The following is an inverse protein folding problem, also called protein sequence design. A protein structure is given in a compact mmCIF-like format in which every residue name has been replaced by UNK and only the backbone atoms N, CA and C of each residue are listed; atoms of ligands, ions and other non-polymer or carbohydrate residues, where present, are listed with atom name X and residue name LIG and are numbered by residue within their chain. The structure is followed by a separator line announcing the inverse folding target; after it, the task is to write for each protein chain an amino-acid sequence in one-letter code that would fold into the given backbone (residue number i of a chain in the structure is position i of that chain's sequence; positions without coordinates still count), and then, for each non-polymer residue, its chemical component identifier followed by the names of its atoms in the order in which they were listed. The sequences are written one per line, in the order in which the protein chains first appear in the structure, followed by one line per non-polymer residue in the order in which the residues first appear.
data_IF_642922958250
#
_entry.id   IF_642922958250
#
_cell.length_a   1.000
_cell.length_b   1.000
_cell.length_c   1.000
_cell.angle_alpha   90.00
_cell.angle_beta   90.00
_cell.angle_gamma   90.00
#
_symmetry.space_group_name_H-M   'P 1'
#
loop_
_entity.id
_entity.type
_entity.pdbx_description
1 polymer ?
#
# COMPACT_ATOMS: atom_id res chain seq x y z
N UNK A 1 26.67 -8.47 3.48
CA UNK A 1 27.09 -9.43 2.69
C UNK A 1 26.40 -10.46 2.08
N UNK A 2 25.77 -10.82 2.65
CA UNK A 2 24.72 -12.30 1.70
C UNK A 2 23.37 -11.27 1.08
N UNK A 3 23.38 -10.07 1.78
CA UNK A 3 21.73 -9.43 1.40
C UNK A 3 22.39 -8.85 0.08
N UNK A 4 23.75 -8.82 -0.19
CA UNK A 4 24.03 -7.91 -1.35
C UNK A 4 24.07 -8.29 -2.53
N UNK A 5 23.60 -9.87 -2.25
CA UNK A 5 23.97 -10.76 -3.41
C UNK A 5 22.62 -10.72 -3.54
N UNK A 6 21.46 -10.58 -2.97
CA UNK A 6 20.06 -10.86 -3.59
C UNK A 6 19.40 -9.31 -3.93
N UNK A 7 20.49 -8.12 -3.27
CA UNK A 7 19.54 -6.87 -3.66
C UNK A 7 19.48 -6.62 -5.60
N UNK A 8 18.14 -6.49 -5.86
CA UNK A 8 17.97 -5.92 -6.94
C UNK A 8 17.16 -7.27 -7.97
N UNK A 9 17.46 -8.36 -7.17
CA UNK A 9 17.42 -9.55 -7.74
C UNK A 9 15.68 -10.23 -8.04
N UNK A 10 15.00 -9.45 -6.69
CA UNK A 10 13.43 -10.13 -6.73
C UNK A 10 13.02 -8.71 -6.84
N UNK A 11 12.28 -8.21 -8.26
CA UNK A 11 11.93 -7.33 -8.22
C UNK A 11 10.91 -7.56 -9.80
N UNK A 12 9.68 -6.97 -9.03
CA UNK A 12 8.59 -6.86 -10.44
C UNK A 12 8.50 -5.11 -10.65
N UNK A 13 8.53 -5.49 -12.08
CA UNK A 13 8.05 -4.75 -13.41
C UNK A 13 6.95 -4.50 -14.06
N UNK A 14 6.40 -3.82 -14.68
CA UNK A 14 5.62 -3.88 -15.52
C UNK A 14 5.63 -4.79 -16.92
N UNK A 15 6.63 -5.58 -17.08
CA UNK A 15 7.11 -6.56 -18.13
C UNK A 15 6.79 -7.94 -17.38
N UNK A 16 7.38 -7.84 -16.45
CA UNK A 16 7.47 -9.39 -15.99
C UNK A 16 5.48 -9.51 -15.60
N UNK A 17 4.80 -8.10 -14.71
CA UNK A 17 3.56 -8.21 -14.28
C UNK A 17 2.49 -8.52 -15.55
N UNK A 18 3.29 -8.17 -17.26
CA UNK A 18 2.42 -8.48 -18.30
C UNK A 18 2.32 -10.01 -18.50
N UNK A 19 3.71 -10.26 -18.26
CA UNK A 19 4.40 -12.23 -18.93
C UNK A 19 3.79 -12.81 -18.17
N UNK A 20 3.62 -13.06 -16.83
CA UNK A 20 3.64 -13.83 -15.73
C UNK A 20 2.34 -13.70 -14.91
N UNK A 21 1.69 -12.56 -14.75
CA UNK A 21 0.39 -12.32 -14.20
C UNK A 21 -1.20 -12.25 -14.60
N UNK A 22 -1.81 -13.24 -13.72
CA UNK A 22 -3.15 -12.99 -14.77
C UNK A 22 -3.50 -11.48 -14.90
N UNK A 23 -4.71 -10.96 -15.94
CA UNK A 23 -4.84 -9.26 -16.29
C UNK A 23 -5.44 -9.14 -15.07
N UNK A 24 -6.41 -9.80 -14.03
CA UNK A 24 -6.69 -8.85 -13.19
C UNK A 24 -5.88 -9.11 -11.68
N UNK A 25 -4.69 -9.51 -11.65
CA UNK A 25 -3.80 -9.73 -10.27
C UNK A 25 -3.59 -8.44 -10.04
N UNK A 26 -4.13 -8.49 -8.72
CA UNK A 26 -3.79 -7.09 -7.88
C UNK A 26 -2.17 -6.93 -7.16
N UNK A 27 -1.70 -6.30 -7.13
CA UNK A 27 -0.69 -5.83 -6.74
C UNK A 27 -0.68 -4.70 -5.26
N UNK A 28 -0.18 -5.46 -4.31
CA UNK A 28 -0.23 -4.93 -2.58
C UNK A 28 1.29 -5.12 -2.12
N UNK A 29 1.29 -3.94 -1.51
CA UNK A 29 2.76 -3.57 -0.96
C UNK A 29 2.41 -3.04 0.14
N UNK A 30 3.06 -3.33 1.24
CA UNK A 30 2.53 -2.91 2.89
C UNK A 30 3.35 -1.06 3.11
N UNK A 31 3.89 -0.51 2.28
CA UNK A 31 5.02 0.73 2.23
C UNK A 31 5.69 0.23 3.72
N UNK A 32 6.70 1.10 3.59
CA UNK A 32 7.33 1.85 2.84
C UNK A 32 8.39 1.29 1.02
N UNK A 33 8.25 1.42 0.13
CA UNK A 33 8.62 0.80 -0.76
C UNK A 33 10.01 1.63 -1.81
N UNK A 34 11.06 1.13 -1.79
CA UNK A 34 12.26 1.32 -1.78
C UNK A 34 12.09 1.55 -3.53
N UNK A 35 12.65 3.07 -3.65
CA UNK A 35 12.68 3.12 -5.39
C UNK A 35 13.97 3.33 -5.38
N UNK A 36 15.14 2.68 -4.83
CA UNK A 36 16.48 3.32 -5.23
C UNK A 36 16.71 2.33 -6.44
N UNK A 37 17.32 2.59 -7.74
CA UNK A 37 17.62 1.75 -8.62
C UNK A 37 18.27 0.46 -8.90
N UNK A 38 18.75 0.20 -7.56
CA UNK A 38 19.86 -0.56 -7.16
C UNK A 38 19.03 -1.93 -6.07
N UNK A 39 17.84 -1.41 -5.69
CA UNK A 39 16.91 -2.10 -4.10
C UNK A 39 15.99 -2.42 -4.10
N UNK A 40 14.85 -1.86 -5.12
CA UNK A 40 13.53 -1.49 -5.65
C UNK A 40 13.17 -2.81 -5.94
N UNK A 41 12.27 -3.21 -5.27
CA UNK A 41 11.47 -4.98 -5.43
C UNK A 41 10.04 -4.56 -6.31
N UNK A 42 9.20 -3.19 -6.44
CA UNK A 42 8.45 -2.64 -7.20
C UNK A 42 8.53 -1.72 -7.99
N UNK A 43 9.03 -1.61 -9.20
CA UNK A 43 9.45 -0.81 -9.78
C UNK A 43 8.24 0.30 -10.04
N UNK A 44 9.09 1.90 -10.52
CA UNK A 44 7.57 2.47 -10.30
C UNK A 44 7.16 2.85 -12.08
N UNK A 45 7.35 1.76 -12.79
CA UNK A 45 7.05 1.42 -14.29
C UNK A 45 5.76 1.43 -13.71
N UNK A 46 5.35 0.83 -12.89
CA UNK A 46 4.10 0.08 -12.20
C UNK A 46 2.99 1.06 -11.37
N UNK A 47 3.49 2.20 -11.36
CA UNK A 47 2.57 3.00 -11.14
C UNK A 47 1.32 3.78 -12.05
N UNK A 48 1.18 3.60 -13.07
CA UNK A 48 -0.03 3.43 -13.49
C UNK A 48 -0.36 2.26 -14.20
N UNK A 49 -0.47 1.20 -13.63
CA UNK A 49 -0.89 0.00 -13.38
C UNK A 49 -2.44 -0.02 -12.85
N UNK A 50 -3.32 -0.06 -13.15
CA UNK A 50 -4.80 -0.12 -12.78
C UNK A 50 -4.77 -1.12 -11.79
N UNK A 51 -4.09 -2.01 -11.72
CA UNK A 51 -3.81 -3.26 -10.53
C UNK A 51 -3.21 -2.83 -9.41
N UNK A 52 -2.28 -1.94 -9.99
CA UNK A 52 -1.95 -1.70 -8.45
C UNK A 52 -2.65 -0.86 -7.27
N UNK A 53 -2.32 -1.31 -6.08
CA UNK A 53 -3.24 -0.89 -5.13
C UNK A 53 -2.73 -0.59 -3.76
N UNK A 54 -1.21 0.06 -3.97
CA UNK A 54 -0.50 0.18 -2.82
C UNK A 54 -1.01 1.03 -2.22
N UNK A 55 -1.04 2.29 -2.74
CA UNK A 55 -1.88 3.72 -2.20
C UNK A 55 -3.54 3.49 -1.70
N UNK A 56 -3.81 2.88 -2.32
CA UNK A 56 -5.16 2.60 -1.58
C UNK A 56 -4.88 1.35 -0.37
N UNK A 57 -4.22 0.80 -0.62
CA UNK A 57 -3.97 -0.18 0.45
C UNK A 57 -3.33 0.83 1.79
N UNK A 58 -2.91 1.58 1.62
CA UNK A 58 -2.32 2.74 2.91
C UNK A 58 -3.11 3.41 3.24
N UNK A 59 -4.42 4.07 2.51
CA UNK A 59 -5.72 4.53 3.25
C UNK A 59 -6.76 3.66 4.07
N UNK A 60 -6.63 2.51 3.61
CA UNK A 60 -7.67 1.55 4.45
C UNK A 60 -6.86 1.41 5.63
N UNK A 61 -5.02 1.44 5.93
CA UNK A 61 -4.02 1.21 6.94
C UNK A 61 -4.85 1.98 8.03
N UNK A 62 -5.08 2.80 8.53
CA UNK A 62 -5.83 3.59 9.34
C UNK A 62 -7.21 3.02 9.85
N UNK A 63 -7.85 2.88 8.68
CA UNK A 63 -9.47 2.34 9.32
C UNK A 63 -9.37 0.63 9.73
N UNK A 64 -8.17 -0.31 9.23
CA UNK A 64 -8.42 -0.93 9.89
C UNK A 64 -7.65 -1.25 11.03
N UNK A 65 -6.33 -0.14 11.40
CA UNK A 65 -6.24 -0.28 13.08
C UNK A 65 -7.15 0.26 14.21
N UNK A 66 -7.63 1.38 13.49
CA UNK A 66 -9.44 1.70 14.05
C UNK A 66 -10.36 0.69 14.44
N UNK A 67 -10.48 -0.53 13.61
CA UNK A 67 -11.18 -1.02 13.98
C UNK A 67 -10.54 -2.54 14.49
N UNK A 68 -9.23 -3.10 14.59
CA UNK A 68 -8.74 -3.47 15.10
C UNK A 68 -8.55 -3.38 16.98
N UNK A 69 -8.21 -2.09 17.09
CA UNK A 69 -8.42 -1.09 18.32
C UNK A 69 -9.40 -1.45 18.88
N UNK A 70 -10.78 -1.16 18.47
CA UNK A 70 -12.43 -1.03 18.61
C UNK A 70 -12.36 -2.51 18.74
N UNK A 71 -11.95 -3.35 18.24
CA UNK A 71 -12.11 -5.13 18.61
C UNK A 71 -11.69 -5.84 20.10
N UNK A 72 -10.12 -5.09 20.34
CA UNK A 72 -9.43 -5.13 20.98
C UNK A 72 -9.98 -5.24 22.72
N UNK A 73 -10.26 -3.29 22.31
CA UNK A 73 -11.27 -2.71 23.81
C UNK A 73 -12.20 -2.59 23.80
N UNK A 74 -13.13 -4.18 22.89
CA UNK A 74 -14.64 -4.43 23.57
C UNK A 74 -15.75 -2.87 23.21
N UNK A 75 -14.99 -2.18 22.28
CA UNK A 75 -15.39 -0.66 22.37
C UNK A 75 -16.55 -0.81 20.64
N UNK A 76 -16.67 -1.50 20.10
CA UNK A 76 -17.03 -1.61 18.76
C UNK A 76 -18.69 -0.67 18.56
N UNK A 77 -19.29 -0.94 19.38
CA UNK A 77 -20.70 -0.18 19.74
C UNK A 77 -20.92 1.40 19.93
N UNK A 78 -19.25 1.73 20.36
CA UNK A 78 -19.30 3.28 20.61
C UNK A 78 -18.16 3.65 19.32
N UNK A 79 -17.96 3.40 18.45
CA UNK A 79 -17.09 4.14 17.63
C UNK A 79 -17.81 5.27 17.01
N UNK A 80 -19.24 4.94 17.15
CA UNK A 80 -20.08 6.00 16.10
C UNK A 80 -20.57 7.65 17.28
N UNK A 81 -20.07 7.05 18.38
CA UNK A 81 -20.71 8.30 19.79
C UNK A 81 -19.34 9.56 19.98
N UNK A 82 -18.70 9.11 19.82
CA UNK A 82 -17.53 10.07 19.22
C UNK A 82 -17.10 10.86 18.25
N UNK A 83 -17.62 10.54 17.12
CA UNK A 83 -17.36 10.43 16.03
C UNK A 83 -17.68 11.87 15.53
N UNK A 84 -16.88 12.40 15.12
CA UNK A 84 -16.98 14.26 14.38
C UNK A 84 -16.35 14.65 13.15
N UNK A 85 -16.92 15.21 12.62
CA UNK A 85 -16.77 15.45 10.98
C UNK A 85 -15.23 16.45 11.05
N UNK A 86 -14.19 15.75 10.45
CA UNK A 86 -12.88 16.84 10.67
C UNK A 86 -12.87 17.02 9.20
N UNK A 87 -12.88 18.50 8.69
CA UNK A 87 -12.73 19.07 7.62
C UNK A 87 -11.08 18.81 7.45
N UNK A 88 -10.77 17.88 6.32
CA UNK A 88 -9.01 17.69 5.97
C UNK A 88 -8.81 18.44 5.14
N UNK A 89 -7.52 19.44 5.28
CA UNK A 89 -7.06 20.15 4.22
C UNK A 89 -6.80 19.40 2.84
N UNK A 90 -7.36 19.56 2.08
CA UNK A 90 -6.32 18.72 1.01
C UNK A 90 -5.35 19.48 0.15
N UNK A 91 -4.17 19.77 0.52
CA UNK A 91 -2.96 20.78 0.13
C UNK A 91 -3.10 20.46 -1.75
N UNK A 92 -3.68 19.16 -2.43
CA UNK A 92 -3.26 19.07 -3.84
C UNK A 92 -4.79 19.74 -4.26
N UNK A 93 -5.60 20.99 -4.02
CA UNK A 93 -6.16 21.58 -4.56
C UNK A 93 -6.05 23.01 -5.06
N UNK A 94 -4.64 23.25 -5.04
CA UNK A 94 -4.30 24.45 -5.59
C UNK A 94 -3.41 24.62 -6.82
#
# INVERSE_FOLDING_TARGET
AEADVYRGKFRLNQAIYTQHCEPNTVIMHPLPRDSRSDANELDCDLDDNPNLAIFRQTDNGLLIRMALFALVLDVVDKVDEFSHEVQWYNSRQQ
#
